data_IF_407480208392
#
_entry.id   IF_407480208392
#
_cell.length_a   1.000
_cell.length_b   1.000
_cell.length_c   1.000
_cell.angle_alpha   90.00
_cell.angle_beta   90.00
_cell.angle_gamma   90.00
#
_symmetry.space_group_name_H-M   'P 1'
#
loop_
_entity.id
_entity.type
_entity.pdbx_description
1 polymer ?
#
# COMPACT_ATOMS: atom_id res chain seq x y z
N UNK A 1 -4.73 53.78 -39.78
CA UNK A 1 -3.66 52.73 -39.35
C UNK A 1 -4.61 51.56 -39.60
N UNK A 2 -4.23 50.98 -40.39
CA UNK A 2 -5.02 49.74 -40.73
C UNK A 2 -4.42 48.34 -40.40
N UNK A 3 -4.82 47.83 -39.09
CA UNK A 3 -4.52 46.07 -38.85
C UNK A 3 -4.28 45.21 -40.19
N UNK A 4 -3.31 45.19 -39.86
CA UNK A 4 -2.49 44.07 -41.22
C UNK A 4 -3.52 42.61 -40.60
N UNK A 5 -3.11 41.56 -41.92
CA UNK A 5 -2.74 40.26 -41.59
C UNK A 5 -1.80 39.62 -40.34
N UNK A 6 -0.49 40.60 -40.69
CA UNK A 6 0.42 40.26 -39.54
C UNK A 6 0.16 40.27 -38.11
N UNK A 7 -0.82 41.59 -38.20
CA UNK A 7 -0.96 41.60 -36.84
C UNK A 7 -1.84 40.41 -36.04
N UNK A 8 -2.92 39.76 -37.26
CA UNK A 8 -3.40 39.10 -36.48
C UNK A 8 -2.91 37.47 -36.65
N UNK A 9 -2.14 37.35 -36.81
CA UNK A 9 -1.28 36.21 -36.75
C UNK A 9 -0.39 36.55 -35.51
N UNK A 10 -0.18 37.53 -35.16
CA UNK A 10 0.88 37.72 -33.79
C UNK A 10 0.00 37.54 -32.71
N UNK A 11 -1.48 38.02 -32.79
CA UNK A 11 -2.35 37.37 -31.86
C UNK A 11 -3.17 36.36 -31.35
N UNK A 12 -2.81 35.73 -32.57
CA UNK A 12 -3.35 33.91 -32.35
C UNK A 12 -2.04 33.55 -31.80
N UNK A 13 -0.80 33.81 -32.06
CA UNK A 13 0.51 33.12 -31.68
C UNK A 13 0.64 33.81 -29.58
N UNK A 14 0.17 34.72 -29.55
CA UNK A 14 0.11 35.10 -28.50
C UNK A 14 -1.14 34.34 -27.71
N UNK A 15 -2.20 34.20 -28.07
CA UNK A 15 -3.69 33.74 -27.58
C UNK A 15 -2.76 31.82 -27.24
N UNK A 16 -2.37 31.24 -28.35
CA UNK A 16 -1.71 29.67 -28.26
C UNK A 16 -0.79 29.91 -26.88
N UNK A 17 0.72 30.49 -26.59
CA UNK A 17 0.70 30.63 -25.82
C UNK A 17 0.33 31.08 -24.55
N UNK A 18 -0.24 32.15 -24.53
CA UNK A 18 -0.84 32.17 -22.85
C UNK A 18 -2.17 30.79 -22.64
N UNK A 19 -2.17 30.36 -23.59
CA UNK A 19 -2.94 28.96 -23.05
C UNK A 19 -2.27 27.89 -22.89
N UNK A 20 -1.39 27.99 -23.73
CA UNK A 20 -0.37 26.78 -23.25
C UNK A 20 0.00 26.74 -21.67
N UNK A 21 0.79 28.30 -21.37
CA UNK A 21 1.09 28.36 -20.13
C UNK A 21 -0.47 28.29 -18.98
N UNK A 22 -1.33 28.46 -19.26
CA UNK A 22 -2.39 28.40 -18.13
C UNK A 22 -2.80 26.84 -18.07
N UNK A 23 -2.85 25.83 -19.13
CA UNK A 23 -2.67 24.78 -19.11
C UNK A 23 -1.74 24.05 -18.16
N UNK A 24 -0.72 23.99 -18.87
CA UNK A 24 0.33 23.89 -17.95
C UNK A 24 0.56 23.66 -16.06
N UNK A 25 -0.27 24.87 -15.79
CA UNK A 25 -0.21 25.30 -14.38
C UNK A 25 -0.94 25.04 -13.76
N UNK A 26 -2.72 24.80 -14.66
CA UNK A 26 -3.51 24.47 -13.65
C UNK A 26 -4.60 22.93 -14.45
N UNK A 27 -4.06 22.36 -15.13
CA UNK A 27 -4.62 20.87 -15.84
C UNK A 27 -3.24 19.81 -15.69
N UNK A 28 -3.85 18.18 -14.64
CA UNK A 28 -2.85 17.96 -14.71
C UNK A 28 -2.70 17.01 -16.42
N UNK A 29 -1.41 17.19 -16.57
CA UNK A 29 -1.28 16.24 -17.84
C UNK A 29 -1.47 15.36 -17.66
N UNK A 30 -0.53 14.11 -18.90
CA UNK A 30 -1.03 12.98 -19.04
C UNK A 30 0.44 12.02 -18.22
N UNK A 31 1.89 13.25 -18.26
CA UNK A 31 2.60 12.88 -17.15
C UNK A 31 3.01 12.76 -16.11
N UNK A 32 1.08 13.66 -15.16
CA UNK A 32 1.61 13.69 -14.00
C UNK A 32 0.34 12.53 -13.20
N UNK A 33 -0.45 11.79 -14.45
CA UNK A 33 -1.42 10.84 -13.82
C UNK A 33 -0.93 9.08 -14.49
N UNK A 34 0.87 9.14 -14.91
CA UNK A 34 1.21 7.85 -15.39
C UNK A 34 1.33 6.85 -14.34
N UNK A 35 1.42 7.25 -13.05
CA UNK A 35 2.31 6.67 -12.20
C UNK A 35 0.90 6.20 -11.15
N UNK A 36 -0.16 6.88 -11.99
CA UNK A 36 -1.24 6.36 -10.91
C UNK A 36 -2.16 5.06 -11.12
N UNK A 37 -2.29 4.16 -10.34
CA UNK A 37 -2.82 3.00 -11.01
C UNK A 37 -4.23 2.68 -11.34
N UNK A 38 -4.37 2.12 -12.52
CA UNK A 38 -5.81 1.80 -12.94
C UNK A 38 -6.95 1.18 -11.79
N UNK A 39 -7.95 1.48 -11.39
CA UNK A 39 -9.03 1.22 -10.73
C UNK A 39 -9.11 -0.58 -10.31
N UNK A 40 -8.42 -1.31 -11.28
CA UNK A 40 -8.66 -2.73 -11.51
C UNK A 40 -7.16 -2.94 -10.52
N UNK A 41 -6.03 -2.61 -10.92
CA UNK A 41 -4.63 -2.72 -10.65
C UNK A 41 -4.87 -2.42 -9.03
N UNK A 42 -5.54 -1.47 -8.56
CA UNK A 42 -5.33 -1.08 -7.21
C UNK A 42 -6.05 -1.84 -6.54
N UNK A 43 -7.38 -2.61 -6.59
CA UNK A 43 -8.60 -3.11 -5.66
C UNK A 43 -7.56 -4.66 -6.23
N UNK A 44 -6.99 -5.05 -7.24
CA UNK A 44 -6.25 -6.06 -7.05
C UNK A 44 -5.30 -6.49 -6.21
N UNK A 45 -4.74 -5.36 -6.17
CA UNK A 45 -3.79 -5.54 -4.95
C UNK A 45 -3.79 -5.31 -3.95
N UNK A 46 -5.20 -4.66 -3.45
CA UNK A 46 -6.27 -4.29 -2.30
C UNK A 46 -6.59 -5.64 -1.48
N UNK A 47 -7.09 -6.48 -2.83
CA UNK A 47 -7.26 -7.95 -2.52
C UNK A 47 -6.14 -8.82 -2.02
N UNK A 48 -5.22 -8.66 -2.70
CA UNK A 48 -3.57 -9.61 -2.60
C UNK A 48 -3.42 -9.20 -0.74
N UNK A 49 -2.99 -7.97 -0.57
CA UNK A 49 -2.45 -7.48 0.65
C UNK A 49 -4.08 -8.00 2.00
N UNK A 50 -5.32 -8.07 1.57
CA UNK A 50 -5.79 -8.81 2.43
C UNK A 50 -6.05 -10.09 2.85
N UNK A 51 -5.92 -10.64 1.60
CA UNK A 51 -5.50 -12.28 1.54
C UNK A 51 -3.74 -12.44 2.83
N UNK A 52 -3.22 -11.60 2.43
CA UNK A 52 -2.22 -11.64 3.47
C UNK A 52 -2.36 -11.85 4.90
N UNK A 53 -2.74 -10.32 4.79
CA UNK A 53 -3.42 -9.87 5.86
C UNK A 53 -4.34 -11.04 6.76
N UNK A 54 -5.03 -11.65 6.10
CA UNK A 54 -5.99 -12.58 6.60
C UNK A 54 -5.42 -13.83 7.44
N UNK A 55 -4.27 -14.25 6.32
CA UNK A 55 -3.88 -15.54 6.63
C UNK A 55 -2.67 -15.30 7.71
N UNK A 56 -1.64 -14.28 8.21
CA UNK A 56 -0.86 -13.70 8.97
C UNK A 56 -1.52 -13.54 10.28
N UNK A 57 -3.15 -12.91 10.33
CA UNK A 57 -3.73 -13.19 11.32
C UNK A 57 -4.35 -14.53 11.82
N UNK A 58 -4.53 -15.39 10.60
CA UNK A 58 -4.89 -17.34 11.48
C UNK A 58 -3.54 -17.79 11.99
N UNK A 59 -2.95 -17.72 11.24
CA UNK A 59 -1.31 -18.14 11.82
C UNK A 59 -1.16 -17.65 13.30
N UNK A 60 -1.23 -16.05 13.38
CA UNK A 60 -1.67 -15.00 14.98
C UNK A 60 -1.92 -15.81 16.14
N UNK A 61 -3.31 -16.16 15.54
CA UNK A 61 -4.45 -17.22 16.05
C UNK A 61 -3.79 -18.41 16.82
N UNK A 62 -3.18 -19.73 15.52
CA UNK A 62 -2.71 -20.44 15.78
C UNK A 62 -1.50 -20.29 16.75
N UNK A 63 -0.62 -20.03 16.76
CA UNK A 63 0.46 -19.75 17.38
C UNK A 63 0.48 -19.28 19.35
N UNK A 64 -1.16 -18.25 19.20
CA UNK A 64 -1.50 -17.99 20.64
C UNK A 64 -1.68 -19.28 21.38
N UNK A 65 -2.90 -20.51 20.50
CA UNK A 65 -3.04 -21.39 21.22
C UNK A 65 -2.19 -22.44 21.33
N UNK A 66 -1.23 -22.74 20.46
CA UNK A 66 -0.17 -23.35 20.82
C UNK A 66 0.67 -23.14 22.13
N UNK A 67 1.07 -21.21 22.36
CA UNK A 67 1.91 -21.23 23.19
C UNK A 67 0.91 -21.32 24.75
N UNK A 68 -0.61 -21.40 24.63
CA UNK A 68 -0.96 -21.95 25.72
C UNK A 68 -0.86 -23.51 25.46
N UNK A 69 -0.81 -24.74 25.11
CA UNK A 69 -0.71 -25.98 25.16
C UNK A 69 0.65 -26.27 25.71
N UNK A 70 1.80 -24.87 25.11
CA UNK A 70 3.14 -25.74 25.38
C UNK A 70 3.20 -24.95 27.06
N UNK A 71 2.64 -24.28 27.49
CA UNK A 71 2.87 -23.49 29.15
C UNK A 71 1.75 -24.22 29.58
N UNK A 72 0.65 -24.88 29.22
CA UNK A 72 0.21 -26.18 30.02
C UNK A 72 0.95 -27.38 30.66
N UNK A 73 1.87 -27.67 28.90
CA UNK A 73 2.56 -28.36 29.39
C UNK A 73 3.93 -28.53 30.15
N UNK A 74 4.51 -27.60 30.14
CA UNK A 74 5.26 -27.55 31.28
C UNK A 74 5.24 -27.09 32.54
N UNK A 75 4.21 -26.79 32.76
CA UNK A 75 3.40 -26.42 33.87
C UNK A 75 3.19 -28.26 34.80
N UNK A 76 2.59 -29.07 33.93
CA UNK A 76 2.53 -30.18 33.72
C UNK A 76 3.47 -31.30 34.01
N UNK A 77 4.78 -31.20 32.93
CA UNK A 77 6.19 -31.76 33.08
C UNK A 77 6.68 -31.29 34.44
N UNK A 78 6.87 -29.97 34.97
CA UNK A 78 7.32 -29.15 36.20
C UNK A 78 7.00 -30.29 37.30
N UNK A 79 5.75 -30.32 37.27
CA UNK A 79 4.63 -31.17 38.50
C UNK A 79 5.30 -33.18 38.52
N UNK A 80 5.48 -33.13 37.49
CA UNK A 80 5.92 -34.52 37.50
C UNK A 80 7.42 -34.50 37.46
N UNK A 81 8.42 -33.94 37.04
CA UNK A 81 9.76 -33.60 37.46
C UNK A 81 9.96 -33.16 39.05
N UNK A 82 9.19 -32.85 39.81
CA UNK A 82 9.27 -32.32 41.10
C UNK A 82 8.89 -33.33 41.86
N UNK A 83 7.60 -34.38 41.45
CA UNK A 83 7.22 -35.71 41.93
C UNK A 83 8.47 -36.79 42.39
N UNK A 84 8.96 -36.99 41.17
CA UNK A 84 10.21 -37.77 40.49
C UNK A 84 11.47 -37.56 40.72
N UNK A 85 11.44 -36.28 41.75
CA UNK A 85 13.01 -35.65 42.18
C UNK A 85 13.83 -35.49 40.32
N UNK A 86 13.59 -35.40 39.28
CA UNK A 86 14.07 -35.49 37.95
C UNK A 86 14.66 -33.96 37.90
N UNK A 87 15.88 -33.88 37.19
CA UNK A 87 16.22 -32.63 37.26
C UNK A 87 15.96 -32.16 35.79
N UNK A 88 15.27 -31.00 35.38
CA UNK A 88 14.65 -30.80 34.25
C UNK A 88 16.05 -30.10 33.22
N UNK A 89 16.73 -31.33 32.01
CA UNK A 89 17.26 -31.26 30.85
C UNK A 89 17.16 -29.92 30.28
N UNK A 90 18.40 -29.25 30.58
CA UNK A 90 18.68 -28.30 29.69
C UNK A 90 19.06 -28.27 28.40
#
# INVERSE_FOLDING_TARGET
MTLTKSDFEAFKELIKVTLEEQTETFLATKEDIKHLPTKDEFYSKMDEIMGELKATREEVVMFSDLNRKVNDHDERIEKIENKLNLQPSI
#
